data_IF_679363664391
#
_entry.id   IF_679363664391
#
_cell.length_a   1.000
_cell.length_b   1.000
_cell.length_c   1.000
_cell.angle_alpha   90.00
_cell.angle_beta   90.00
_cell.angle_gamma   90.00
#
_symmetry.space_group_name_H-M   'P 1'
#
loop_
_entity.id
_entity.type
_entity.pdbx_description
1 polymer ?
#
# COMPACT_ATOMS: atom_id res chain seq x y z
N UNK A 1 -16.41 -14.52 19.50
CA UNK A 1 -16.06 -12.25 19.45
C UNK A 1 -16.85 -12.24 17.94
N UNK A 2 -18.47 -11.40 18.69
CA UNK A 2 -19.47 -11.29 17.47
C UNK A 2 -18.86 -11.03 16.53
N UNK A 3 -18.82 -11.33 15.18
CA UNK A 3 -19.13 -10.31 13.90
C UNK A 3 -19.98 -9.19 14.04
N UNK A 4 -19.38 -7.72 14.13
CA UNK A 4 -20.51 -6.70 14.28
C UNK A 4 -20.53 -6.47 12.87
N UNK A 5 -21.55 -6.79 11.94
CA UNK A 5 -21.73 -6.37 10.65
C UNK A 5 -21.97 -5.83 10.87
N UNK A 6 -20.91 -4.30 10.43
CA UNK A 6 -21.34 -3.02 10.32
C UNK A 6 -21.49 -2.40 9.13
N UNK A 7 -22.68 -1.94 8.62
CA UNK A 7 -22.66 -1.33 7.72
C UNK A 7 -22.63 0.06 7.60
N UNK A 8 -22.02 0.81 6.52
CA UNK A 8 -21.46 1.94 6.69
C UNK A 8 -21.68 2.12 5.17
N UNK A 9 -22.61 3.44 5.19
CA UNK A 9 -22.74 4.13 4.30
C UNK A 9 -21.79 5.51 4.09
N UNK A 10 -21.35 5.46 2.40
CA UNK A 10 -20.14 6.20 1.88
C UNK A 10 -20.37 6.83 0.42
N UNK A 11 -20.11 8.05 0.25
CA UNK A 11 -20.27 8.17 -0.89
C UNK A 11 -19.17 8.31 -2.01
N UNK A 12 -18.84 7.85 -3.04
CA UNK A 12 -18.20 7.66 -4.00
C UNK A 12 -18.55 7.87 -5.06
N UNK A 13 -17.56 9.03 -6.16
CA UNK A 13 -17.91 9.46 -7.25
C UNK A 13 -19.29 9.80 -7.37
N UNK A 14 -20.35 10.62 -6.48
CA UNK A 14 -21.80 11.39 -6.44
C UNK A 14 -22.80 10.24 -6.29
N UNK A 15 -21.87 8.91 -5.78
CA UNK A 15 -23.10 8.03 -5.69
C UNK A 15 -22.61 7.14 -3.82
N UNK A 16 -24.52 7.04 -3.85
CA UNK A 16 -24.05 6.33 -2.23
C UNK A 16 -23.75 4.96 -2.36
N UNK A 17 -23.16 4.46 -1.42
CA UNK A 17 -23.01 2.80 -1.41
C UNK A 17 -22.99 2.35 0.29
N UNK A 18 -23.64 1.44 0.50
CA UNK A 18 -23.83 0.89 1.56
C UNK A 18 -22.78 -0.44 2.25
N UNK A 19 -21.81 -0.48 2.20
CA UNK A 19 -20.47 -1.45 2.50
C UNK A 19 -21.08 -2.26 3.76
N UNK A 20 -20.83 -3.53 3.74
CA UNK A 20 -20.83 -4.48 4.95
C UNK A 20 -19.30 -4.99 5.04
N UNK A 21 -19.22 -4.47 6.05
CA UNK A 21 -17.70 -4.39 6.59
C UNK A 21 -17.28 -5.18 8.07
N UNK A 22 -15.87 -6.26 8.20
CA UNK A 22 -15.69 -6.52 9.51
C UNK A 22 -14.49 -5.32 9.84
N UNK A 23 -14.07 -4.19 9.18
CA UNK A 23 -13.31 -3.71 9.86
C UNK A 23 -14.35 -2.33 10.69
N UNK A 24 -13.46 -1.66 11.28
CA UNK A 24 -13.81 -0.31 11.98
C UNK A 24 -14.60 0.88 10.84
N UNK A 25 -15.93 1.42 11.24
CA UNK A 25 -16.45 1.93 10.49
C UNK A 25 -15.62 3.82 10.15
N UNK A 26 -14.61 4.14 10.45
CA UNK A 26 -14.00 5.14 9.99
C UNK A 26 -12.47 4.73 8.96
N UNK A 27 -12.03 3.27 8.80
CA UNK A 27 -11.17 2.84 8.15
C UNK A 27 -12.06 2.91 6.62
N UNK A 28 -13.44 1.87 6.69
CA UNK A 28 -14.24 2.13 5.65
C UNK A 28 -14.31 3.25 4.91
N UNK A 29 -14.57 4.54 5.77
CA UNK A 29 -14.67 5.56 4.92
C UNK A 29 -13.67 6.30 4.33
N UNK A 30 -12.36 6.24 5.09
CA UNK A 30 -10.98 6.47 4.45
C UNK A 30 -10.90 5.71 3.04
N UNK A 31 -10.77 4.42 2.98
CA UNK A 31 -10.99 3.91 1.97
C UNK A 31 -11.77 4.14 0.54
N UNK A 32 -13.11 4.49 0.91
CA UNK A 32 -14.18 5.09 0.34
C UNK A 32 -13.76 6.29 0.11
N UNK A 33 -12.98 7.49 0.66
CA UNK A 33 -12.44 9.09 0.12
C UNK A 33 -11.28 9.22 -1.01
N UNK A 34 -10.42 7.83 -0.15
CA UNK A 34 -9.81 7.16 -0.73
C UNK A 34 -9.47 7.06 -2.39
N UNK A 35 -10.92 6.43 -2.65
CA UNK A 35 -11.30 5.68 -3.76
C UNK A 35 -11.91 6.83 -4.58
N UNK A 36 -12.77 7.23 -4.04
CA UNK A 36 -13.49 8.65 -4.60
C UNK A 36 -12.36 10.02 -5.00
N UNK A 37 -11.74 10.17 -4.46
CA UNK A 37 -10.35 11.05 -4.95
C UNK A 37 -9.38 10.60 -6.05
N UNK A 38 -9.48 9.71 -5.94
CA UNK A 38 -8.21 8.74 -7.09
C UNK A 38 -9.55 8.75 -8.64
N UNK A 39 -10.74 8.18 -8.11
CA UNK A 39 -11.52 8.74 -9.00
C UNK A 39 -12.17 10.19 -10.05
N UNK A 40 -11.99 11.09 -9.19
CA UNK A 40 -12.08 12.65 -9.36
C UNK A 40 -10.67 12.95 -10.09
N UNK A 41 -9.27 12.47 -9.72
CA UNK A 41 -7.97 12.87 -10.05
C UNK A 41 -8.00 11.99 -11.73
N UNK A 42 -8.67 11.23 -11.89
CA UNK A 42 -8.79 10.41 -13.38
C UNK A 42 -9.59 11.25 -14.37
N UNK A 43 -10.51 11.85 -13.49
CA UNK A 43 -11.76 12.44 -14.50
C UNK A 43 -11.00 14.15 -14.85
N UNK A 44 -10.59 14.47 -13.96
CA UNK A 44 -10.05 15.90 -13.93
C UNK A 44 -8.77 15.94 -15.21
N UNK A 45 -7.90 14.95 -15.25
CA UNK A 45 -6.59 14.96 -16.07
C UNK A 45 -7.48 14.06 -17.90
N UNK A 46 -8.51 13.14 -17.52
CA UNK A 46 -9.09 12.95 -19.17
C UNK A 46 -10.47 12.73 -18.26
N UNK A 47 -11.19 13.86 -19.06
CA UNK A 47 -12.76 13.52 -19.36
C UNK A 47 -13.15 12.15 -19.52
N UNK A 48 -13.79 11.74 -19.06
CA UNK A 48 -14.67 10.80 -19.54
C UNK A 48 -16.34 10.46 -19.67
N UNK A 49 -16.84 10.49 -20.54
CA UNK A 49 -18.69 10.23 -20.77
C UNK A 49 -19.08 9.15 -19.82
N UNK A 50 -17.83 8.34 -19.55
CA UNK A 50 -18.39 7.04 -18.89
C UNK A 50 -17.94 6.66 -17.12
N UNK A 51 -18.39 6.73 -16.10
CA UNK A 51 -18.51 6.68 -15.06
C UNK A 51 -17.80 5.11 -14.41
N UNK A 52 -17.78 4.14 -15.44
CA UNK A 52 -17.19 2.41 -15.04
C UNK A 52 -16.05 2.74 -15.67
N UNK A 53 -15.72 3.59 -17.06
CA UNK A 53 -14.12 4.04 -17.60
C UNK A 53 -13.33 4.60 -16.19
N UNK A 54 -14.33 5.72 -15.76
CA UNK A 54 -13.22 6.22 -14.43
C UNK A 54 -12.77 5.22 -13.29
N UNK A 55 -14.12 4.38 -13.34
CA UNK A 55 -13.46 3.66 -12.32
C UNK A 55 -12.50 2.56 -12.66
N UNK A 56 -12.32 2.15 -13.42
CA UNK A 56 -11.72 0.98 -13.76
C UNK A 56 -10.14 1.70 -13.91
N UNK A 57 -10.17 2.83 -14.13
CA UNK A 57 -8.86 3.62 -14.69
C UNK A 57 -8.43 3.81 -12.70
N UNK A 58 -9.05 4.24 -12.28
CA UNK A 58 -9.02 4.57 -10.76
C UNK A 58 -8.42 3.59 -9.71
N UNK A 59 -9.09 2.36 -10.34
CA UNK A 59 -8.52 0.84 -9.83
C UNK A 59 -7.22 0.27 -10.33
N UNK A 60 -6.69 0.81 -11.32
CA UNK A 60 -5.51 0.55 -12.05
C UNK A 60 -4.59 1.46 -11.87
N UNK A 61 -4.65 2.39 -11.13
CA UNK A 61 -3.80 3.56 -10.64
C UNK A 61 -3.53 3.34 -9.12
N UNK A 62 -4.44 2.98 -8.53
CA UNK A 62 -4.31 2.73 -7.10
C UNK A 62 -3.96 1.06 -6.92
N UNK A 63 -4.11 0.07 -7.94
CA UNK A 63 -3.34 -0.93 -7.81
C UNK A 63 -1.60 -0.95 -8.11
N UNK A 64 -1.31 -0.17 -9.31
CA UNK A 64 0.33 0.64 -9.38
C UNK A 64 0.49 1.14 -8.41
N UNK A 65 -0.01 1.80 -7.67
CA UNK A 65 0.49 2.58 -6.23
C UNK A 65 1.19 1.36 -5.68
N UNK A 66 -0.20 0.44 -5.32
CA UNK A 66 0.57 -0.86 -4.28
C UNK A 66 1.11 -1.69 -4.68
N UNK A 67 1.74 -2.02 -6.01
CA UNK A 67 2.48 -2.76 -6.97
C UNK A 67 3.96 -1.71 -6.73
N UNK A 68 3.74 -0.79 -7.04
CA UNK A 68 5.20 0.04 -6.59
C UNK A 68 5.51 -0.08 -4.91
N UNK A 69 4.93 0.23 -4.41
CA UNK A 69 5.37 0.22 -2.70
C UNK A 69 6.17 -1.12 -2.56
N UNK A 70 5.50 -2.26 -3.13
CA UNK A 70 5.53 -3.64 -2.64
C UNK A 70 7.33 -3.92 -3.11
N UNK A 71 6.88 -3.51 -4.31
CA UNK A 71 8.38 -3.64 -5.50
C UNK A 71 9.78 -3.19 -4.67
N UNK A 72 9.44 -1.33 -3.98
CA UNK A 72 10.23 -0.62 -3.29
C UNK A 72 10.58 -1.32 -2.07
N UNK A 73 9.66 -2.08 -1.25
CA UNK A 73 10.11 -2.31 0.15
C UNK A 73 10.56 -3.60 -0.34
N UNK A 74 10.49 -4.59 -1.36
CA UNK A 74 11.30 -5.75 -1.74
C UNK A 74 12.97 -5.10 -1.56
N UNK A 75 13.12 -4.23 -2.77
CA UNK A 75 14.31 -3.80 -3.00
C UNK A 75 14.93 -3.09 -1.76
N UNK A 76 14.37 -2.46 -1.11
CA UNK A 76 14.42 -1.92 0.59
C UNK A 76 15.44 -3.51 0.93
N UNK A 77 14.12 -4.02 1.65
CA UNK A 77 14.44 -5.50 2.10
C UNK A 77 15.93 -6.12 2.00
N UNK A 78 16.07 -6.58 0.42
CA UNK A 78 17.18 -7.00 -0.02
C UNK A 78 18.76 -6.27 0.01
N UNK A 79 18.77 -4.66 0.03
CA UNK A 79 19.63 -4.22 0.29
C UNK A 79 20.03 -3.94 1.80
N UNK A 80 19.03 -3.96 2.69
CA UNK A 80 19.63 -4.13 4.23
C UNK A 80 19.59 -5.27 4.51
N UNK A 81 19.19 -6.86 3.79
CA UNK A 81 20.22 -7.87 4.18
C UNK A 81 21.54 -8.04 3.36
N UNK A 82 21.66 -7.12 2.39
CA UNK A 82 23.16 -7.44 1.78
C UNK A 82 24.34 -6.56 2.77
N UNK A 83 23.83 -5.34 3.50
CA UNK A 83 24.40 -4.36 4.29
C UNK A 83 24.77 -5.48 5.35
N UNK A 84 23.90 -5.76 5.96
CA UNK A 84 23.84 -6.93 7.24
C UNK A 84 24.76 -8.21 7.28
N UNK A 85 25.03 -8.96 5.75
CA UNK A 85 25.88 -9.68 5.50
C UNK A 85 27.27 -9.24 5.68
N UNK A 86 27.29 -8.75 4.59
CA UNK A 86 29.00 -7.24 4.80
C UNK A 86 29.56 -6.81 6.38
N UNK A 87 28.55 -6.29 7.37
CA UNK A 87 28.76 -6.17 8.55
C UNK A 87 28.83 -7.37 9.18
N UNK A 88 28.40 -8.84 9.10
CA UNK A 88 28.84 -9.74 9.99
C UNK A 88 30.20 -10.27 9.59
N UNK A 89 30.56 -10.27 7.59
CA UNK A 89 31.57 -10.49 7.37
C UNK A 89 32.63 -9.82 7.89
N UNK A 90 32.91 -8.52 8.09
CA UNK A 90 33.52 -7.51 8.48
C UNK A 90 34.18 -7.79 10.34
N UNK A 91 32.87 -8.10 10.91
CA UNK A 91 33.43 -8.54 11.93
C UNK A 91 34.14 -9.96 12.25
N UNK A 92 33.62 -11.00 11.27
CA UNK A 92 34.18 -11.90 11.52
C UNK A 92 36.12 -12.29 11.44
N UNK A 93 36.16 -11.02 9.97
CA UNK A 93 37.91 -10.92 10.18
C UNK A 93 38.26 -10.16 10.68
N UNK A 94 37.80 -9.22 11.77
CA UNK A 94 38.33 -8.04 12.68
C UNK A 94 38.49 -9.26 14.13
N UNK A 95 37.82 -10.41 14.36
CA UNK A 95 38.05 -11.27 15.61
C UNK A 95 38.94 -12.38 14.76
N UNK A 96 39.01 -12.81 13.66
CA UNK A 96 39.94 -13.40 13.62
C UNK A 96 41.23 -13.02 13.67
N UNK A 97 41.62 -11.46 13.23
CA UNK A 97 42.92 -10.57 13.11
C UNK A 97 43.04 -10.78 14.75
N UNK A 98 42.28 -10.38 15.65
CA UNK A 98 42.66 -9.82 17.24
C UNK A 98 43.32 -11.62 17.54
N UNK A 99 42.71 -13.01 16.97
CA UNK A 99 43.10 -13.86 17.98
C UNK A 99 44.34 -14.81 17.28
N UNK A 100 45.10 -13.49 16.49
CA UNK A 100 46.63 -14.24 15.68
C UNK A 100 47.72 -13.28 16.33
N UNK A 101 47.12 -12.15 17.38
CA UNK A 101 48.38 -11.44 17.84
C UNK A 101 49.12 -11.37 19.12
N UNK A 102 48.46 -12.89 19.86
CA UNK A 102 49.34 -12.90 20.93
C UNK A 102 50.37 -14.09 20.78
#
# INVERSE_FOLDING_TARGET
MEKSDNLVKVDIYGKEYTVKGDADKAYIESVAEYVDGKMKEVDANVPFESSLRVAILAAMNITDELFSQKSNKSVETDDLEEKAKALVEQLEETLEGSASTD
#
